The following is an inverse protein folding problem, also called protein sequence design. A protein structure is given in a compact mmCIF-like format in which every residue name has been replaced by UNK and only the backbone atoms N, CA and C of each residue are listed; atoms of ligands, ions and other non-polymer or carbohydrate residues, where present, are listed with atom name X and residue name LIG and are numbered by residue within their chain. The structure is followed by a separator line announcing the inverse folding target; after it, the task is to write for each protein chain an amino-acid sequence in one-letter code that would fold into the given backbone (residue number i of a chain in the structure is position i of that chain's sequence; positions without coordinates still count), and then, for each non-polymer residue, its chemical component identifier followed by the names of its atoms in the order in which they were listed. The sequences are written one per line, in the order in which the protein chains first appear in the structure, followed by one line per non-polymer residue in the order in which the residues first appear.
data_IF_957521235345
#
_entry.id   IF_957521235345
#
_cell.length_a   1.000
_cell.length_b   1.000
_cell.length_c   1.000
_cell.angle_alpha   90.00
_cell.angle_beta   90.00
_cell.angle_gamma   90.00
#
_symmetry.space_group_name_H-M   'P 1'
#
loop_
_entity.id
_entity.type
_entity.pdbx_description
1 polymer ?
#
# COMPACT_ATOMS: atom_id res chain seq x y z
N UNK A 1 2.63 15.71 -8.93
CA UNK A 1 2.10 15.87 -10.24
C UNK A 1 3.13 15.50 -11.49
N UNK A 2 4.16 15.35 -11.14
CA UNK A 2 5.13 15.00 -12.26
C UNK A 2 5.54 13.62 -12.48
N UNK A 3 5.02 12.73 -11.96
CA UNK A 3 5.27 11.48 -11.79
C UNK A 3 3.54 10.55 -12.46
N UNK A 4 2.78 11.63 -12.17
CA UNK A 4 1.33 11.25 -13.40
C UNK A 4 1.53 10.97 -14.69
N UNK A 5 0.91 9.82 -15.61
CA UNK A 5 0.71 9.65 -17.04
C UNK A 5 -0.92 10.58 -16.96
N UNK A 6 -0.95 11.42 -17.78
CA UNK A 6 -1.91 12.07 -17.96
C UNK A 6 -2.00 11.83 -19.45
N UNK A 7 -4.07 11.26 -19.44
CA UNK A 7 -4.32 10.93 -21.07
C UNK A 7 -4.67 12.36 -21.75
N UNK A 8 -5.20 13.30 -20.69
CA UNK A 8 -5.96 14.11 -20.56
C UNK A 8 -6.19 15.24 -19.78
N UNK A 9 -6.61 16.38 -20.30
CA UNK A 9 -6.87 17.46 -18.58
C UNK A 9 -7.41 17.25 -17.76
N UNK A 10 -8.32 15.84 -17.54
CA UNK A 10 -9.10 15.36 -16.53
C UNK A 10 -8.84 13.62 -16.01
N UNK A 11 -8.15 13.10 -17.17
CA UNK A 11 -8.09 11.65 -16.76
C UNK A 11 -6.76 11.25 -16.83
N UNK A 12 -6.00 10.37 -16.08
CA UNK A 12 -4.58 9.94 -16.01
C UNK A 12 -4.89 8.43 -15.99
N UNK A 13 -3.77 7.56 -15.93
CA UNK A 13 -3.85 6.72 -15.27
C UNK A 13 -3.45 6.59 -14.06
N UNK A 14 -4.28 5.14 -12.99
CA UNK A 14 -3.92 5.58 -12.12
C UNK A 14 -2.80 4.78 -11.38
N UNK A 15 -1.72 6.00 -10.46
CA UNK A 15 -0.39 6.17 -9.73
C UNK A 15 -0.65 5.39 -8.63
N UNK A 16 -1.54 4.53 -8.05
CA UNK A 16 -2.13 3.84 -6.67
C UNK A 16 -3.46 3.51 -6.85
N UNK A 17 -3.34 2.57 -5.97
CA UNK A 17 -4.76 2.27 -5.49
C UNK A 17 -5.64 2.04 -4.71
N UNK A 18 -4.93 3.17 -3.97
CA UNK A 18 -5.57 3.50 -3.05
C UNK A 18 -6.98 4.71 -3.04
N UNK A 19 -7.15 5.55 -4.29
CA UNK A 19 -8.50 6.41 -4.07
C UNK A 19 -9.57 5.66 -4.64
N UNK A 20 -9.65 3.91 -5.03
CA UNK A 20 -10.61 3.02 -5.37
C UNK A 20 -10.45 2.46 -4.11
N UNK A 21 -9.86 2.08 -2.77
CA UNK A 21 -10.23 1.98 -1.35
C UNK A 21 -10.62 2.73 -0.96
N UNK A 22 -10.81 4.01 -1.11
CA UNK A 22 -11.33 5.17 -0.15
C UNK A 22 -12.65 4.98 -0.87
N UNK A 23 -13.26 4.64 -2.28
CA UNK A 23 -14.37 4.37 -2.50
C UNK A 23 -14.82 3.62 -2.20
N UNK A 24 -14.64 2.21 -2.06
CA UNK A 24 -14.74 0.81 -1.51
C UNK A 24 -15.11 1.01 0.50
N UNK A 25 -14.17 1.76 1.18
CA UNK A 25 -14.37 1.99 2.82
C UNK A 25 -15.54 3.06 2.42
N UNK A 26 -15.70 3.66 2.26
CA UNK A 26 -17.18 4.86 1.91
C UNK A 26 -17.99 3.92 1.73
N UNK A 27 -17.95 2.98 0.82
CA UNK A 27 -19.40 2.48 0.36
C UNK A 27 -19.84 1.24 1.39
N UNK A 28 -18.60 0.21 1.54
CA UNK A 28 -18.59 -0.84 2.97
C UNK A 28 -18.98 -0.14 4.51
N UNK A 29 -18.32 1.03 4.24
CA UNK A 29 -18.42 1.70 6.02
C UNK A 29 -20.05 1.39 6.29
N UNK A 30 -20.57 1.63 5.51
CA UNK A 30 -22.35 1.10 5.77
C UNK A 30 -22.84 0.13 5.97
N UNK A 31 -21.90 -1.07 6.00
CA UNK A 31 -22.23 -2.08 6.15
C UNK A 31 -21.74 -2.52 7.53
N UNK A 32 -22.07 -3.73 7.77
CA UNK A 32 -21.58 -4.95 9.26
C UNK A 32 -21.73 -6.36 8.81
N UNK A 33 -20.37 -6.55 9.58
CA UNK A 33 -19.82 -6.85 11.01
C UNK A 33 -18.84 -5.78 10.65
N UNK A 34 -18.09 -5.38 11.81
CA UNK A 34 -16.61 -4.52 11.50
C UNK A 34 -15.63 -5.95 12.26
N UNK A 35 -14.60 -5.70 11.94
CA UNK A 35 -14.28 -5.01 10.90
C UNK A 35 -14.35 -5.13 9.36
N UNK A 36 -14.32 -4.41 8.26
CA UNK A 36 -14.51 -4.56 7.34
C UNK A 36 -12.62 -5.02 6.82
N UNK A 37 -12.46 -5.78 5.77
CA UNK A 37 -11.49 -5.90 4.91
C UNK A 37 -11.32 -6.15 3.92
N UNK A 38 -10.78 -5.70 3.50
CA UNK A 38 -10.62 -5.18 1.52
C UNK A 38 -9.42 -5.06 1.13
N UNK A 39 -9.02 -5.83 -0.36
CA UNK A 39 -7.92 -5.61 -0.95
C UNK A 39 -8.37 -5.82 -2.25
N UNK A 40 -7.50 -5.43 -2.99
CA UNK A 40 -7.34 -4.78 -4.30
C UNK A 40 -5.95 -5.59 -4.96
N UNK A 41 -6.37 -5.71 -6.23
CA UNK A 41 -4.43 -6.09 -6.69
C UNK A 41 -4.72 -5.45 -8.26
N UNK A 42 -3.86 -4.76 -8.69
CA UNK A 42 -4.13 -4.16 -10.09
C UNK A 42 -2.53 -3.03 -10.55
N UNK A 43 -2.94 -3.24 -12.26
CA UNK A 43 -1.51 -1.95 -12.33
C UNK A 43 -1.40 -1.11 -12.12
N UNK A 44 -0.58 -0.52 -12.02
CA UNK A 44 -0.43 1.33 -11.64
C UNK A 44 0.55 1.69 -12.33
N UNK A 45 0.94 3.42 -12.94
CA UNK A 45 1.49 3.50 -13.35
C UNK A 45 2.06 4.76 -13.11
N UNK A 46 3.64 4.98 -12.73
CA UNK A 46 4.66 6.01 -12.50
C UNK A 46 4.93 6.51 -13.48
N UNK A 47 5.68 7.65 -13.69
CA UNK A 47 6.45 8.25 -14.72
C UNK A 47 7.91 7.79 -13.64
N UNK A 48 8.61 6.94 -13.53
CA UNK A 48 9.67 6.90 -12.74
C UNK A 48 11.07 7.13 -13.86
N UNK A 49 12.10 7.93 -13.13
CA UNK A 49 13.54 7.68 -13.68
C UNK A 49 13.79 5.88 -13.79
N UNK A 50 13.89 5.85 -15.20
CA UNK A 50 14.49 4.68 -15.45
C UNK A 50 15.32 3.59 -14.58
N UNK A 51 15.04 1.94 -14.17
CA UNK A 51 16.53 1.98 -13.28
C UNK A 51 15.81 0.35 -13.32
N UNK A 52 16.75 -0.24 -12.81
CA UNK A 52 16.67 -1.96 -12.50
C UNK A 52 15.51 -2.13 -11.57
N UNK A 53 15.47 -0.30 -10.52
CA UNK A 53 14.06 -1.39 -9.32
C UNK A 53 13.32 -0.39 -10.24
N UNK A 54 13.01 -0.25 -10.65
CA UNK A 54 11.67 0.41 -11.15
C UNK A 54 10.95 0.38 -12.59
N UNK A 55 9.98 0.75 -13.29
CA UNK A 55 9.07 0.36 -14.00
C UNK A 55 8.08 1.28 -14.11
N UNK A 56 7.79 1.67 -14.98
CA UNK A 56 6.72 2.97 -15.21
C UNK A 56 5.45 2.46 -15.46
N UNK A 57 5.28 0.75 -15.32
CA UNK A 57 3.81 0.08 -15.41
C UNK A 57 4.29 -1.09 -13.93
N UNK A 58 3.57 -1.37 -13.10
CA UNK A 58 3.63 -2.10 -12.09
C UNK A 58 2.80 -2.75 -11.33
N UNK A 59 2.42 -4.10 -10.60
CA UNK A 59 1.44 -3.80 -10.15
C UNK A 59 1.00 -4.40 -8.42
N UNK A 60 0.14 -3.68 -7.98
CA UNK A 60 0.24 -3.37 -6.04
C UNK A 60 -1.12 -4.30 -6.22
N UNK A 61 -0.62 -4.69 -4.80
CA UNK A 61 -1.61 -5.51 -4.16
C UNK A 61 -1.68 -4.52 -2.74
N UNK A 62 -3.11 -3.74 -2.44
CA UNK A 62 -3.14 -3.11 -1.37
C UNK A 62 -4.09 -3.87 -0.51
N UNK A 63 -4.07 -3.65 0.57
CA UNK A 63 -4.87 -4.38 1.43
C UNK A 63 -5.15 -3.58 2.52
N UNK A 64 -6.61 -3.01 3.03
CA UNK A 64 -6.84 -2.31 4.05
C UNK A 64 -8.08 -3.07 4.96
N UNK A 65 -7.81 -2.27 6.20
CA UNK A 65 -8.58 -3.40 7.31
C UNK A 65 -9.42 -2.05 8.29
N UNK A 66 -10.56 -1.81 7.94
CA UNK A 66 -11.25 -0.53 8.96
C UNK A 66 -12.38 -1.01 10.01
N UNK A 67 -12.07 -0.53 10.68
CA UNK A 67 -13.43 -0.36 11.78
C UNK A 67 -13.08 -1.23 12.51
N UNK A 68 -11.45 -1.13 13.66
CA UNK A 68 -10.73 -2.35 14.19
C UNK A 68 -11.40 -1.82 15.41
N UNK A 69 -11.56 -2.63 16.40
CA UNK A 69 -11.95 -2.46 17.91
C UNK A 69 -11.18 -1.30 18.48
N UNK A 70 -11.87 -0.97 19.76
CA UNK A 70 -11.52 0.21 20.18
C UNK A 70 -9.95 0.02 20.77
N UNK A 71 -8.79 1.28 21.41
CA UNK A 71 -7.42 0.64 21.85
C UNK A 71 -6.71 -0.65 21.24
N UNK A 72 -7.26 -1.02 19.99
CA UNK A 72 -6.82 -1.72 18.89
C UNK A 72 -5.15 -0.77 18.69
N UNK A 73 -4.24 -1.58 19.14
CA UNK A 73 -2.46 -1.01 18.15
C UNK A 73 -2.53 -1.08 16.74
N UNK A 74 -3.19 -0.03 17.06
CA UNK A 74 -2.94 -0.02 14.73
C UNK A 74 -1.57 -0.02 14.39
N UNK A 75 -0.41 0.20 14.54
CA UNK A 75 0.73 -0.16 14.24
C UNK A 75 0.91 -1.40 14.69
N UNK A 76 1.13 -2.18 15.68
CA UNK A 76 0.88 -3.55 15.79
C UNK A 76 0.48 -4.78 14.65
N UNK A 77 -0.97 -3.97 14.65
CA UNK A 77 -1.90 -4.25 13.62
C UNK A 77 -1.73 -4.41 12.29
N UNK A 78 -0.76 -3.32 11.75
CA UNK A 78 -0.10 -3.33 10.93
C UNK A 78 0.91 -3.90 10.33
N UNK A 79 1.91 -4.46 11.52
CA UNK A 79 2.94 -5.32 11.19
C UNK A 79 2.64 -6.73 11.27
N UNK A 80 1.59 -7.01 11.92
CA UNK A 80 0.95 -8.10 11.79
C UNK A 80 0.24 -8.65 9.99
N UNK A 81 -0.58 -7.93 9.99
CA UNK A 81 -1.20 -7.73 8.16
C UNK A 81 0.35 -7.96 7.20
N UNK A 82 1.04 -7.05 7.14
CA UNK A 82 2.58 -7.35 7.07
C UNK A 82 3.40 -8.49 6.48
N UNK A 83 3.65 -9.08 8.19
CA UNK A 83 3.99 -10.42 8.17
C UNK A 83 3.55 -11.66 7.24
N UNK A 84 1.92 -11.03 7.43
CA UNK A 84 1.38 -12.66 7.02
C UNK A 84 1.30 -12.71 5.31
N UNK A 85 1.32 -11.17 4.68
CA UNK A 85 2.33 -11.22 3.06
C UNK A 85 3.59 -11.90 2.86
N UNK A 86 4.33 -10.90 3.42
CA UNK A 86 5.78 -11.36 3.39
C UNK A 86 6.26 -12.38 3.46
N UNK A 87 5.76 -13.75 4.62
CA UNK A 87 5.48 -14.70 5.34
C UNK A 87 5.18 -15.89 4.19
N UNK A 88 4.22 -15.75 3.67
CA UNK A 88 3.86 -16.05 2.45
C UNK A 88 4.37 -16.27 1.29
N UNK A 89 5.04 -14.88 1.26
CA UNK A 89 5.91 -14.85 -0.11
C UNK A 89 6.92 -15.31 0.22
N UNK A 90 7.68 -16.09 1.12
CA UNK A 90 9.12 -16.44 1.80
C UNK A 90 10.22 -15.31 1.95
N UNK A 91 9.55 -14.16 2.35
CA UNK A 91 10.64 -13.15 2.31
C UNK A 91 10.73 -12.93 3.79
N UNK A 92 12.51 -13.23 4.10
CA UNK A 92 12.81 -13.50 5.55
C UNK A 92 13.73 -12.12 5.72
N UNK A 93 13.63 -12.08 7.02
CA UNK A 93 14.75 -10.74 7.02
C UNK A 93 14.25 -9.51 7.05
N UNK A 94 13.35 -9.34 7.12
CA UNK A 94 12.26 -8.08 6.53
C UNK A 94 12.03 -6.94 8.02
N UNK A 95 11.93 -5.54 7.97
CA UNK A 95 11.62 -4.98 8.57
C UNK A 95 10.53 -3.81 8.38
N UNK A 96 10.10 -3.11 9.42
CA UNK A 96 9.64 -2.44 9.56
C UNK A 96 9.97 -0.88 10.20
N UNK A 97 10.09 0.26 9.07
CA UNK A 97 10.64 1.05 9.32
C UNK A 97 9.75 2.19 9.80
N UNK A 98 10.46 3.30 10.48
CA UNK A 98 9.10 4.49 10.31
C UNK A 98 9.41 5.86 9.12
N UNK A 99 8.38 5.93 8.23
CA UNK A 99 8.61 7.18 7.16
C UNK A 99 7.75 8.35 7.19
N UNK A 100 8.03 9.34 6.52
CA UNK A 100 7.51 10.86 6.67
C UNK A 100 6.79 10.97 5.05
N UNK A 101 5.51 10.34 4.79
CA UNK A 101 4.58 10.79 3.54
C UNK A 101 4.22 11.96 3.65
N UNK A 102 4.73 12.40 2.33
CA UNK A 102 3.94 13.97 1.75
C UNK A 102 2.17 13.85 2.00
N UNK A 103 1.80 12.61 1.95
CA UNK A 103 0.74 12.61 1.49
C UNK A 103 -0.22 12.07 3.24
N UNK A 104 0.90 11.08 3.65
CA UNK A 104 -0.46 10.65 5.08
C UNK A 104 0.50 11.00 6.06
N UNK A 105 1.64 11.83 6.14
CA UNK A 105 2.53 12.12 7.01
C UNK A 105 3.23 10.94 7.97
N UNK A 106 3.31 10.61 9.23
CA UNK A 106 3.46 9.43 9.67
C UNK A 106 3.13 7.87 9.21
N UNK A 107 4.18 7.47 8.37
CA UNK A 107 3.82 6.02 7.98
C UNK A 107 4.75 5.06 8.11
N UNK A 108 4.82 3.87 7.93
CA UNK A 108 5.88 2.87 8.06
C UNK A 108 5.72 2.03 6.42
N UNK A 109 7.12 1.51 6.31
CA UNK A 109 7.64 0.95 5.29
C UNK A 109 8.11 -0.44 5.37
N UNK A 110 7.63 -1.28 4.79
CA UNK A 110 8.48 -2.48 4.94
C UNK A 110 9.36 -2.85 3.86
N UNK A 111 10.52 -3.05 4.18
CA UNK A 111 12.00 -3.54 3.92
C UNK A 111 12.28 -4.69 3.85
N UNK A 112 13.11 -5.17 2.81
CA UNK A 112 13.96 -6.30 3.03
C UNK A 112 15.09 -6.04 3.36
N UNK A 113 15.96 -7.45 4.04
CA UNK A 113 17.35 -7.23 4.66
C UNK A 113 18.06 -6.15 3.82
N UNK A 114 18.02 -6.06 2.92
CA UNK A 114 19.18 -5.20 2.23
C UNK A 114 18.69 -3.70 1.97
N UNK A 115 17.84 -3.18 2.27
CA UNK A 115 16.90 -1.82 2.87
C UNK A 115 16.03 -1.62 1.54
N UNK A 116 15.55 -2.52 0.26
CA UNK A 116 14.42 -2.58 -0.76
C UNK A 116 13.26 -2.37 0.19
N UNK A 117 12.46 -1.01 -0.06
CA UNK A 117 10.79 -1.36 0.02
C UNK A 117 10.25 -2.25 -0.62
N UNK A 118 9.55 -3.23 0.08
CA UNK A 118 8.76 -4.02 -0.24
C UNK A 118 7.17 -3.54 -0.37
N UNK A 119 6.67 -2.40 0.90
CA UNK A 119 5.43 -1.90 0.67
C UNK A 119 5.63 -0.95 1.46
N UNK A 120 4.76 -0.07 1.39
CA UNK A 120 4.53 1.23 1.89
C UNK A 120 2.82 1.20 2.67
N UNK A 121 2.97 1.94 3.61
CA UNK A 121 1.38 1.59 5.19
C UNK A 121 1.04 3.24 5.30
N UNK A 122 -0.19 3.09 6.04
CA UNK A 122 -0.61 4.26 6.65
C UNK A 122 -1.59 3.49 7.22
N UNK A 123 -1.82 4.85 8.46
CA UNK A 123 -2.78 4.23 9.60
C UNK A 123 -3.91 5.38 9.03
N UNK A 124 -5.14 5.47 9.63
CA UNK A 124 -6.11 5.97 9.81
C UNK A 124 -7.03 6.13 11.40
N UNK A 125 -7.72 7.10 11.72
CA UNK A 125 -7.83 8.43 10.96
C UNK A 125 -6.94 8.94 10.61
N UNK A 126 -7.30 9.74 9.32
CA UNK A 126 -6.01 10.74 8.77
C UNK A 126 -7.27 12.08 8.21
N UNK A 127 -6.06 13.35 8.06
CA UNK A 127 -7.33 14.33 7.90
C UNK A 127 -7.71 14.21 6.76
N UNK A 128 -7.40 13.84 5.58
CA UNK A 128 -7.90 13.08 4.44
C UNK A 128 -9.23 12.29 4.32
N UNK A 129 -9.23 11.59 5.67
CA UNK A 129 -10.56 10.46 5.40
C UNK A 129 -11.98 11.47 5.87
N UNK A 130 -11.92 12.69 5.98
CA UNK A 130 -12.86 13.23 6.68
C UNK A 130 -14.03 13.33 5.06
N UNK A 131 -12.85 14.05 4.38
CA UNK A 131 -13.26 14.43 2.81
C UNK A 131 -14.06 13.26 1.91
N UNK A 132 -13.70 11.84 2.41
CA UNK A 132 -14.34 10.75 2.10
C UNK A 132 -15.71 9.79 2.46
N UNK A 133 -15.90 10.61 3.63
CA UNK A 133 -16.89 10.51 4.56
C UNK A 133 -16.67 9.51 5.49
N UNK A 134 -15.12 8.36 5.92
CA UNK A 134 -14.39 7.98 6.68
C UNK A 134 -13.79 8.22 8.10
N UNK A 135 -14.42 8.12 8.92
CA UNK A 135 -14.62 8.21 10.60
C UNK A 135 -13.64 7.43 11.00
N UNK A 136 -13.64 6.34 10.82
CA UNK A 136 -13.15 4.87 11.48
C UNK A 136 -11.98 5.13 11.64
N UNK A 137 -11.04 4.23 12.62
CA UNK A 137 -9.53 3.69 11.91
C UNK A 137 -9.67 2.65 11.55
N UNK A 138 -8.45 2.77 10.62
CA UNK A 138 -8.12 1.90 9.56
C UNK A 138 -6.53 1.55 9.73
N UNK A 139 -6.03 0.88 9.43
CA UNK A 139 -4.54 0.49 8.56
C UNK A 139 -4.62 -0.29 7.54
N UNK A 140 -3.54 0.26 6.26
CA UNK A 140 -3.76 0.15 4.77
C UNK A 140 -1.87 -0.13 4.58
N UNK A 141 -1.66 -1.29 3.87
CA UNK A 141 -0.41 -1.93 3.24
C UNK A 141 -0.56 -1.71 1.67
N UNK A 142 0.45 -0.86 1.01
CA UNK A 142 0.29 -0.82 -0.50
C UNK A 142 1.71 -1.88 -0.86
N UNK A 143 2.06 -3.41 -1.39
CA UNK A 143 2.96 -4.23 -1.86
C UNK A 143 3.02 -3.31 -3.51
N UNK A 144 4.48 -3.36 -3.62
CA UNK A 144 4.53 -4.26 -5.34
C UNK A 144 4.81 -5.29 -5.35
N UNK A 145 4.09 -5.74 -6.13
CA UNK A 145 4.30 -7.18 -6.41
C UNK A 145 5.65 -7.67 -7.25
N UNK A 146 6.41 -7.18 -7.81
CA UNK A 146 7.43 -7.33 -8.73
C UNK A 146 8.53 -6.91 -7.89
N UNK A 147 8.23 -6.12 -6.61
CA UNK A 147 9.71 -6.08 -5.54
C UNK A 147 9.57 -7.19 -4.79
N UNK A 148 7.77 -7.95 -4.15
CA UNK A 148 8.27 -9.26 -3.39
C UNK A 148 8.59 -10.16 -4.20
N UNK A 149 8.76 -10.35 -5.34
CA UNK A 149 9.42 -11.19 -6.19
C UNK A 149 10.33 -11.10 -6.50
N UNK A 150 11.11 -10.22 -6.86
CA UNK A 150 12.17 -9.68 -6.46
C UNK A 150 13.34 -10.64 -5.19
N UNK A 151 12.46 -9.77 -4.34
CA UNK A 151 13.04 -10.25 -2.75
C UNK A 151 12.98 -11.69 -2.57
N UNK A 152 11.87 -12.30 -3.04
CA UNK A 152 11.66 -13.81 -2.88
C UNK A 152 12.70 -14.59 -3.43
N UNK A 153 13.00 -14.64 -5.16
CA UNK A 153 13.78 -14.97 -5.98
C UNK A 153 15.12 -14.74 -5.82
N UNK A 154 15.16 -13.74 -5.44
CA UNK A 154 17.10 -13.24 -5.33
C UNK A 154 17.17 -12.25 -6.39
N UNK A 155 16.31 -12.16 -7.55
CA UNK A 155 16.63 -11.31 -8.65
C UNK A 155 16.47 -9.78 -8.05
N UNK A 156 17.84 -9.34 -9.31
CA UNK A 156 18.46 -8.51 -9.32
C UNK A 156 17.14 -6.87 -9.68
N UNK A 157 16.94 -7.14 -10.77
CA UNK A 157 16.30 -6.30 -11.44
C UNK A 157 14.47 -6.96 -12.15
N UNK A 158 13.90 -5.93 -11.73
CA UNK A 158 12.14 -5.96 -12.79
C UNK A 158 11.85 -6.68 -13.47
N UNK A 159 13.29 -6.74 -14.92
CA UNK A 159 13.30 -7.06 -16.67
C UNK A 159 13.24 -8.83 -16.47
N UNK A 160 13.61 -8.94 -15.42
CA UNK A 160 13.41 -11.04 -15.20
C UNK A 160 12.36 -11.40 -14.42
N UNK A 161 11.39 -10.74 -13.76
CA UNK A 161 10.46 -10.79 -13.19
C UNK A 161 9.13 -10.61 -14.01
#
# INVERSE_FOLDING_TARGET
EKQVFWIDSKRCLRPMLAPHLYEYMREVGRLRPRPVRLFEVGPCFRRETQGQRHANEFTMLNLVEMGLPEGTDLKARLRELGAMVLDAAGIEGWRMTDEDSAVYGETSDFVDKNGMELASSALGPHPLDAAWGIMENWVGIGFGLERLTMAATGESTMAKT
#
